data_IF_856847846284
#
_entry.id   IF_856847846284
#
_cell.length_a   1.000
_cell.length_b   1.000
_cell.length_c   1.000
_cell.angle_alpha   90.00
_cell.angle_beta   90.00
_cell.angle_gamma   90.00
#
_symmetry.space_group_name_H-M   'P 1'
#
loop_
_entity.id
_entity.type
_entity.pdbx_description
1 polymer ?
#
# COMPACT_ATOMS: atom_id res chain seq x y z
N UNK A 1 11.90 2.88 21.07
CA UNK A 1 12.07 3.40 19.89
C UNK A 1 12.06 3.10 18.55
N UNK A 2 12.61 1.70 18.50
CA UNK A 2 12.62 0.86 17.41
C UNK A 2 10.74 0.50 17.16
N UNK A 3 9.91 0.11 17.88
CA UNK A 3 8.62 -0.20 17.67
C UNK A 3 7.99 1.33 16.77
N UNK A 4 8.32 2.33 17.11
CA UNK A 4 7.81 3.46 16.95
C UNK A 4 8.13 3.66 15.44
N UNK A 5 9.46 3.09 15.31
CA UNK A 5 10.05 3.32 13.70
C UNK A 5 9.49 2.74 12.79
N UNK A 6 9.13 0.96 13.44
CA UNK A 6 8.37 0.22 12.53
C UNK A 6 7.04 0.62 11.83
N UNK A 7 6.68 1.26 13.27
CA UNK A 7 4.68 1.66 13.04
C UNK A 7 4.59 2.80 11.47
N UNK A 8 5.84 3.79 11.48
CA UNK A 8 5.83 4.90 10.90
C UNK A 8 6.32 4.27 9.59
N UNK A 9 7.38 3.74 9.87
CA UNK A 9 8.29 2.77 8.42
C UNK A 9 6.45 2.33 7.46
N UNK A 10 5.91 1.45 8.47
CA UNK A 10 4.80 1.14 7.50
C UNK A 10 3.72 1.73 6.84
N UNK A 11 3.54 3.07 7.91
CA UNK A 11 2.72 4.20 7.24
C UNK A 11 2.83 4.85 6.38
N UNK A 12 4.27 4.85 6.34
CA UNK A 12 4.83 5.45 4.74
C UNK A 12 5.02 5.22 3.81
N UNK A 13 5.14 3.24 4.01
CA UNK A 13 4.56 2.19 3.04
C UNK A 13 3.25 2.44 2.16
N UNK A 14 2.59 2.14 3.08
CA UNK A 14 0.83 2.69 2.88
C UNK A 14 0.77 4.15 2.04
N UNK A 15 0.90 5.21 2.74
CA UNK A 15 1.25 5.93 1.69
C UNK A 15 1.24 6.02 -0.08
N UNK A 16 2.53 5.26 0.07
CA UNK A 16 4.08 5.43 -1.16
C UNK A 16 2.51 4.46 -1.75
N UNK A 17 1.73 3.56 -1.23
CA UNK A 17 0.94 2.54 -2.18
C UNK A 17 -0.28 3.40 -2.63
N UNK A 18 -0.65 3.38 -1.44
CA UNK A 18 -2.01 4.66 -1.77
C UNK A 18 -1.91 5.88 -3.47
N UNK A 19 -0.98 6.29 -2.99
CA UNK A 19 -0.22 6.89 -4.17
C UNK A 19 -0.26 6.00 -6.01
N UNK A 20 0.43 5.50 -5.60
CA UNK A 20 0.86 4.00 -6.71
C UNK A 20 -0.49 3.56 -7.48
N UNK A 21 -1.26 2.89 -6.25
CA UNK A 21 -2.99 2.56 -6.73
C UNK A 21 -3.23 3.91 -7.50
N UNK A 22 -3.68 4.52 -7.05
CA UNK A 22 -4.12 5.76 -8.17
C UNK A 22 -3.13 6.25 -9.09
N UNK A 23 -2.50 5.96 -9.11
CA UNK A 23 -1.63 6.75 -10.54
C UNK A 23 -1.96 5.35 -11.45
N UNK A 24 -2.16 4.55 -10.80
CA UNK A 24 -2.42 3.34 -12.00
C UNK A 24 -3.47 3.20 -12.41
N UNK A 25 -4.06 3.70 -11.56
CA UNK A 25 -5.86 3.86 -11.86
C UNK A 25 -5.80 4.80 -13.02
N UNK A 26 -5.30 5.71 -12.88
CA UNK A 26 -5.20 6.86 -13.78
C UNK A 26 -5.06 6.89 -14.96
N UNK A 27 -3.45 5.71 -15.17
CA UNK A 27 -2.84 5.38 -16.60
C UNK A 27 -3.97 4.43 -16.97
N UNK A 28 -4.61 3.94 -16.30
CA UNK A 28 -5.32 2.45 -16.81
C UNK A 28 -6.53 3.18 -17.57
N UNK A 29 -7.69 4.30 -16.74
CA UNK A 29 -8.48 4.78 -17.77
C UNK A 29 -8.04 5.25 -19.03
N UNK A 30 -6.58 6.08 -19.09
CA UNK A 30 -6.23 6.77 -20.21
C UNK A 30 -6.06 5.82 -21.20
N UNK A 31 -4.85 4.79 -20.70
CA UNK A 31 -4.72 4.09 -21.90
C UNK A 31 -5.24 2.76 -22.05
N UNK A 32 -5.89 1.93 -20.89
CA UNK A 32 -6.68 1.16 -20.84
C UNK A 32 -5.74 -0.40 -21.44
N UNK A 33 -4.68 -0.64 -20.63
CA UNK A 33 -3.27 -1.63 -21.08
C UNK A 33 -3.50 -2.67 -19.99
N UNK A 34 -2.00 -2.93 -20.17
CA UNK A 34 -1.66 -4.05 -19.14
C UNK A 34 -1.53 -3.67 -17.86
N UNK A 35 -1.60 -2.57 -17.78
CA UNK A 35 -1.59 -2.12 -16.25
C UNK A 35 -2.10 -2.73 -15.29
N UNK A 36 -3.54 -3.84 -15.33
CA UNK A 36 -4.35 -4.33 -14.75
C UNK A 36 -3.42 -5.73 -13.80
N UNK A 37 -2.48 -6.53 -14.45
CA UNK A 37 -1.73 -7.18 -14.10
C UNK A 37 -0.88 -6.01 -13.01
N UNK A 38 0.07 -4.66 -12.81
CA UNK A 38 0.57 -4.25 -11.79
C UNK A 38 -0.47 -4.17 -10.61
N UNK A 39 -1.57 -3.86 -11.39
CA UNK A 39 -3.18 -2.96 -10.32
C UNK A 39 -2.74 -3.99 -9.42
N UNK A 40 -3.57 -5.31 -9.85
CA UNK A 40 -3.58 -6.57 -9.09
C UNK A 40 -2.01 -6.99 -8.02
N UNK A 41 -1.09 -6.80 -8.62
CA UNK A 41 0.33 -6.82 -7.92
C UNK A 41 0.06 -5.64 -6.65
N UNK A 42 0.25 -4.38 -6.83
CA UNK A 42 -0.12 -3.56 -6.33
C UNK A 42 -0.93 -3.76 -4.92
N UNK A 43 -2.36 -3.73 -5.46
CA UNK A 43 -3.73 -4.31 -4.47
C UNK A 43 -3.00 -5.46 -3.60
N UNK A 44 -2.72 -6.54 -3.73
CA UNK A 44 -2.26 -7.27 -3.03
C UNK A 44 -0.85 -7.33 -2.04
N UNK A 45 -0.24 -6.54 -2.88
CA UNK A 45 0.71 -5.95 -1.51
C UNK A 45 0.26 -4.69 -0.58
N UNK A 46 -0.50 -3.89 -1.40
CA UNK A 46 -0.96 -2.66 -0.09
C UNK A 46 -1.78 -3.68 0.49
N UNK A 47 -2.88 -4.77 0.44
CA UNK A 47 -3.37 -5.16 1.30
C UNK A 47 -2.80 -5.89 2.51
N UNK A 48 -1.52 -6.40 2.35
CA UNK A 48 -0.56 -7.29 3.05
C UNK A 48 0.18 -6.17 4.21
N UNK A 49 0.55 -5.48 3.52
CA UNK A 49 0.85 -4.09 4.07
C UNK A 49 0.19 -3.87 5.34
N UNK A 50 -1.44 -3.23 4.79
CA UNK A 50 -2.29 -3.05 5.58
C UNK A 50 -2.70 -3.49 6.91
N UNK A 51 -2.82 -4.82 5.99
CA UNK A 51 -2.80 -6.03 7.73
C UNK A 51 -2.12 -5.87 8.35
N UNK A 52 -0.72 -5.83 7.82
CA UNK A 52 0.56 -5.66 9.08
C UNK A 52 0.12 -4.52 9.71
N UNK A 53 0.29 -3.73 9.35
CA UNK A 53 0.16 -2.35 10.06
C UNK A 53 -0.98 -2.15 11.17
N UNK A 54 -2.52 -2.97 10.25
CA UNK A 54 -3.28 -2.78 11.31
C UNK A 54 -2.86 -3.73 12.17
N UNK A 55 -2.29 -4.43 12.06
CA UNK A 55 -2.17 -5.67 13.23
C UNK A 55 -1.21 -5.30 14.50
N UNK A 56 -0.02 -4.35 13.65
CA UNK A 56 0.93 -3.34 14.43
C UNK A 56 0.25 -2.31 15.70
N UNK A 57 -0.68 -1.65 15.29
CA UNK A 57 -1.56 -0.80 16.08
C UNK A 57 -2.21 -1.24 16.62
N UNK A 58 -2.63 -2.70 16.58
CA UNK A 58 -3.65 -3.37 17.74
C UNK A 58 -3.10 -3.88 18.71
N UNK A 59 -1.88 -4.19 18.32
CA UNK A 59 -1.03 -4.81 19.16
C UNK A 59 -0.30 -3.88 20.43
N UNK A 60 -0.39 -2.86 19.49
CA UNK A 60 0.00 -1.56 20.76
C UNK A 60 -0.87 -1.24 21.69
N UNK A 61 -1.85 -1.44 21.41
CA UNK A 61 -3.24 -0.73 21.83
C UNK A 61 -3.67 -2.50 23.29
#
# INVERSE_FOLDING_TARGET
MKKCNTLVFFAFMQFIYIIAIAMCFYLFLYKGTQIFIVLFFLLLAGGINSYCLFKEIKSKI
#
